data_IF_424015085782
#
_entry.id   IF_424015085782
#
_cell.length_a   1.000
_cell.length_b   1.000
_cell.length_c   1.000
_cell.angle_alpha   90.00
_cell.angle_beta   90.00
_cell.angle_gamma   90.00
#
_symmetry.space_group_name_H-M   'P 1'
#
loop_
_entity.id
_entity.type
_entity.pdbx_description
1 polymer ?
#
# COMPACT_ATOMS: atom_id res chain seq x y z
N UNK A 1 -4.19 -7.05 10.33
CA UNK A 1 -3.69 -5.80 10.43
C UNK A 1 -4.23 -5.28 9.06
N UNK A 2 -5.12 -3.67 9.22
CA UNK A 2 -5.10 -3.33 7.46
C UNK A 2 -4.05 -2.10 7.37
N UNK A 3 -3.48 -2.26 6.23
CA UNK A 3 -2.54 -1.02 6.12
C UNK A 3 -2.60 -0.34 4.60
N UNK A 4 -2.39 0.66 4.30
CA UNK A 4 -2.50 1.49 3.42
C UNK A 4 -0.83 2.39 2.72
N UNK A 5 -0.45 1.30 1.53
CA UNK A 5 0.74 1.92 1.21
C UNK A 5 0.35 2.74 0.03
N UNK A 6 1.10 3.98 0.49
CA UNK A 6 1.58 5.25 -0.44
C UNK A 6 2.63 5.39 -1.56
N UNK A 7 2.30 5.16 -2.96
CA UNK A 7 3.40 5.23 -3.53
C UNK A 7 3.73 6.44 -4.61
N UNK A 8 4.63 6.88 -3.50
CA UNK A 8 5.55 7.89 -5.00
C UNK A 8 6.23 7.45 -6.12
N UNK A 9 6.15 7.59 -7.25
CA UNK A 9 6.96 7.09 -8.59
C UNK A 9 8.15 7.72 -8.45
N UNK A 10 9.15 7.44 -8.59
CA UNK A 10 10.77 8.28 -8.84
C UNK A 10 11.21 8.29 -10.00
N UNK A 11 11.19 9.79 -10.30
CA UNK A 11 11.17 10.28 -11.83
C UNK A 11 12.03 9.37 -12.56
N UNK A 12 11.82 9.10 -13.97
CA UNK A 12 12.25 8.06 -15.15
C UNK A 12 12.10 6.77 -14.56
N UNK A 13 11.45 6.29 -13.61
CA UNK A 13 11.07 4.75 -13.12
C UNK A 13 9.84 4.74 -13.83
N UNK A 14 8.92 5.02 -14.18
CA UNK A 14 7.64 4.95 -14.97
C UNK A 14 7.44 3.39 -15.79
N UNK A 15 8.26 3.17 -16.80
CA UNK A 15 8.24 2.25 -17.49
C UNK A 15 8.88 1.27 -16.72
N UNK A 16 10.09 1.22 -16.52
CA UNK A 16 10.62 0.25 -15.73
C UNK A 16 9.08 -0.16 -14.75
N UNK A 17 9.18 0.86 -13.98
CA UNK A 17 8.22 -0.18 -12.60
C UNK A 17 6.44 -0.69 -13.36
N UNK A 18 6.51 -0.34 -14.39
CA UNK A 18 5.13 -0.68 -15.25
C UNK A 18 6.22 -2.03 -16.04
N UNK A 19 6.55 -2.29 -16.15
CA UNK A 19 7.41 -3.69 -16.73
C UNK A 19 7.60 -4.37 -15.52
N UNK A 20 7.56 -4.31 -14.00
CA UNK A 20 8.06 -5.17 -13.25
C UNK A 20 6.88 -5.88 -13.07
N UNK A 21 5.53 -4.42 -12.83
CA UNK A 21 4.66 -4.49 -12.15
C UNK A 21 3.58 -5.83 -12.92
N UNK A 22 4.00 -6.02 -14.36
CA UNK A 22 3.53 -7.28 -15.21
C UNK A 22 4.23 -8.55 -14.97
N UNK A 23 5.25 -8.74 -14.11
CA UNK A 23 6.03 -9.78 -13.68
C UNK A 23 5.83 -10.03 -12.48
N UNK A 24 5.37 -9.06 -11.75
CA UNK A 24 5.29 -9.17 -9.86
C UNK A 24 4.01 -9.75 -9.86
N UNK A 25 4.20 -10.42 -8.45
CA UNK A 25 3.33 -10.82 -7.86
C UNK A 25 3.53 -10.74 -6.20
N UNK A 26 2.15 -9.89 -5.42
CA UNK A 26 2.11 -9.75 -4.45
C UNK A 26 2.96 -10.60 -3.14
N UNK A 27 3.80 -10.77 -2.38
CA UNK A 27 4.21 -11.43 -1.44
C UNK A 27 3.30 -12.15 -0.65
N UNK A 28 3.66 -13.46 -0.64
CA UNK A 28 2.62 -14.53 0.52
C UNK A 28 2.37 -13.80 1.76
N UNK A 29 1.35 -14.27 2.32
CA UNK A 29 0.91 -13.14 3.30
C UNK A 29 0.21 -11.95 3.54
N UNK A 30 0.17 -11.47 2.00
CA UNK A 30 -0.21 -10.48 2.16
C UNK A 30 -2.07 -9.85 0.79
N UNK A 31 -2.99 -9.62 1.91
CA UNK A 31 -4.02 -9.71 1.24
C UNK A 31 -4.54 -8.35 0.71
N UNK A 32 -4.61 -8.28 -0.62
CA UNK A 32 -5.03 -6.98 -1.40
C UNK A 32 -6.53 -7.00 -1.32
N UNK A 33 -6.52 -5.94 -0.71
CA UNK A 33 -7.95 -5.32 -0.68
C UNK A 33 -8.78 -4.46 -2.21
N UNK A 34 -7.41 -3.62 -2.05
CA UNK A 34 -7.81 -2.56 -3.67
C UNK A 34 -6.08 -1.84 -3.76
N UNK A 35 -6.31 -1.93 -4.77
CA UNK A 35 -5.16 -1.10 -5.84
C UNK A 35 -5.38 -0.14 -6.66
N UNK A 36 -5.25 1.02 -6.57
CA UNK A 36 -5.41 2.58 -7.71
C UNK A 36 -4.43 2.66 -8.11
N UNK A 37 -4.14 3.02 -9.28
CA UNK A 37 -2.92 3.92 -9.91
C UNK A 37 -3.93 5.24 -9.94
N UNK A 38 -2.82 6.68 -9.75
CA UNK A 38 -3.62 7.88 -9.81
C UNK A 38 -3.05 8.35 -10.87
N UNK A 39 -3.74 9.14 -11.07
CA UNK A 39 -3.23 10.62 -11.89
C UNK A 39 -2.19 11.60 -11.53
N UNK A 40 -1.60 11.14 -10.38
CA UNK A 40 -0.74 12.44 -10.10
C UNK A 40 0.78 11.56 -9.37
N UNK A 41 2.07 12.16 -9.73
CA UNK A 41 3.12 11.89 -8.84
C UNK A 41 3.30 11.72 -7.67
N UNK A 42 2.21 11.84 -7.07
CA UNK A 42 2.62 11.41 -5.04
C UNK A 42 1.48 11.86 -4.85
N UNK A 43 0.51 10.56 -4.28
CA UNK A 43 0.93 9.14 -4.67
C UNK A 43 0.72 8.98 -6.12
N UNK A 44 1.42 8.37 -6.67
CA UNK A 44 1.27 7.30 -8.10
C UNK A 44 0.23 6.37 -8.11
N UNK A 45 0.37 5.32 -6.72
CA UNK A 45 -0.20 3.93 -6.49
C UNK A 45 -0.77 4.42 -4.88
N UNK A 46 -1.74 3.72 -4.89
CA UNK A 46 -2.44 3.34 -3.56
C UNK A 46 -2.42 1.95 -3.50
N UNK A 47 -1.88 0.59 -2.68
CA UNK A 47 -2.68 -0.44 -1.96
C UNK A 47 -2.87 -0.53 -1.09
N UNK A 48 -4.48 -1.06 -0.77
CA UNK A 48 -4.90 -1.22 0.93
C UNK A 48 -4.95 -2.55 0.80
N UNK A 49 -4.49 -3.11 1.46
CA UNK A 49 -4.13 -4.86 2.05
C UNK A 49 -4.13 -4.65 3.38
N UNK A 50 -4.47 -6.41 3.87
CA UNK A 50 -4.16 -6.88 4.77
C UNK A 50 -3.26 -7.58 5.24
N UNK A 51 -2.31 -7.76 6.43
CA UNK A 51 -2.09 -8.76 6.77
C UNK A 51 -0.83 -8.82 8.03
N UNK A 52 -0.82 -9.90 8.90
CA UNK A 52 0.36 -10.11 9.65
C UNK A 52 1.49 -10.33 10.01
N UNK A 53 1.84 -10.25 8.48
CA UNK A 53 3.66 -10.76 7.95
C UNK A 53 4.09 -9.64 8.09
N UNK A 54 5.05 -9.39 8.92
CA UNK A 54 6.07 -8.13 8.72
C UNK A 54 7.09 -8.81 7.57
N UNK A 55 7.54 -10.00 7.46
CA UNK A 55 8.08 -10.55 6.47
C UNK A 55 7.65 -9.73 5.21
N UNK A 56 6.24 -10.27 4.83
CA UNK A 56 5.93 -9.63 3.75
C UNK A 56 5.82 -8.12 3.24
N UNK A 57 5.76 -7.42 4.84
CA UNK A 57 5.67 -5.73 4.26
C UNK A 57 7.34 -5.53 4.01
N UNK A 58 8.52 -6.00 4.44
CA UNK A 58 9.78 -5.95 4.11
C UNK A 58 10.00 -6.42 2.64
N UNK A 59 9.27 -7.35 2.28
CA UNK A 59 9.50 -8.05 1.10
C UNK A 59 8.75 -7.06 -0.15
N UNK A 60 7.71 -6.69 -0.15
CA UNK A 60 7.20 -5.66 -0.78
C UNK A 60 7.78 -4.60 -0.80
N UNK A 61 8.54 -3.80 0.52
CA UNK A 61 9.00 -2.44 0.53
C UNK A 61 10.15 -2.74 -0.39
N UNK A 62 10.77 -3.95 0.09
CA UNK A 62 12.43 -3.94 -0.58
C UNK A 62 12.47 -4.36 -2.05
N UNK A 63 10.97 -5.25 -2.53
CA UNK A 63 10.36 -5.20 -4.25
C UNK A 63 10.46 -4.19 -4.80
N UNK A 64 10.14 -2.93 -4.14
CA UNK A 64 9.37 -1.71 -4.93
C UNK A 64 10.43 -0.63 -4.75
N UNK A 65 11.15 -0.25 -3.19
CA UNK A 65 12.27 0.39 -3.53
C UNK A 65 12.43 1.32 -4.14
N UNK A 66 13.27 0.76 -5.33
CA UNK A 66 14.47 1.69 -6.21
C UNK A 66 13.23 2.12 -6.91
N UNK A 67 12.13 1.74 -7.35
CA UNK A 67 11.12 2.58 -8.21
C UNK A 67 10.22 3.57 -7.50
N UNK A 68 9.99 3.44 -6.03
CA UNK A 68 8.83 4.26 -5.30
C UNK A 68 9.57 4.78 -4.20
N UNK A 69 9.13 5.73 -3.81
CA UNK A 69 9.25 5.76 -2.14
C UNK A 69 8.15 5.77 -1.29
N UNK A 70 8.17 4.93 -0.42
CA UNK A 70 6.70 3.81 -0.09
C UNK A 70 6.62 4.57 1.24
N UNK A 71 5.41 4.67 1.58
CA UNK A 71 5.10 4.72 3.16
C UNK A 71 4.08 4.41 3.10
N UNK A 72 4.00 3.43 4.33
CA UNK A 72 2.62 2.44 4.65
C UNK A 72 2.67 2.64 6.24
N UNK A 73 1.41 2.62 5.86
CA UNK A 73 0.34 3.14 7.31
C UNK A 73 -0.61 2.65 7.68
N UNK A 74 -0.85 1.96 9.29
CA UNK A 74 -1.90 1.11 9.47
C UNK A 74 -3.06 2.21 9.35
N UNK A 75 -4.38 1.55 8.95
CA UNK A 75 -5.48 2.29 8.81
C UNK A 75 -6.51 1.37 9.53
N UNK A 76 -7.88 2.13 9.54
CA UNK A 76 -9.11 1.13 10.12
C UNK A 76 -10.03 1.75 9.29
N UNK A 77 -10.96 0.56 8.96
CA UNK A 77 -12.63 1.21 8.05
C UNK A 77 -13.05 2.25 8.88
N UNK A 78 -13.74 2.93 7.75
CA UNK A 78 -14.16 4.32 8.66
C UNK A 78 -15.64 3.84 9.46
N UNK A 79 -16.12 2.49 9.33
CA UNK A 79 -16.61 1.42 10.45
C UNK A 79 -16.58 1.56 11.63
N UNK A 80 -14.82 1.32 11.77
CA UNK A 80 -14.33 0.78 12.91
C UNK A 80 -14.09 2.59 13.66
N UNK A 81 -13.81 3.00 12.78
CA UNK A 81 -13.81 4.73 13.48
C UNK A 81 -14.91 4.91 13.56
N UNK A 82 -15.92 5.64 13.16
CA UNK A 82 -17.40 5.66 13.82
C UNK A 82 -17.72 4.54 15.11
N UNK A 83 -17.40 3.51 15.10
CA UNK A 83 -17.47 2.87 16.42
C UNK A 83 -16.59 3.25 17.37
N UNK A 84 -15.34 3.76 17.25
CA UNK A 84 -14.68 4.48 18.16
C UNK A 84 -14.95 5.93 19.18
N UNK A 85 -15.12 6.32 17.47
CA UNK A 85 -15.91 7.49 18.27
C UNK A 85 -17.12 7.61 19.49
N UNK A 86 -18.09 6.49 19.10
CA UNK A 86 -19.22 6.36 19.48
C UNK A 86 -18.99 6.19 20.71
N UNK A 87 -18.04 5.08 20.97
CA UNK A 87 -17.61 5.07 22.47
C UNK A 87 -16.91 5.90 23.11
N UNK A 88 -15.84 6.67 22.79
CA UNK A 88 -15.59 8.06 23.26
C UNK A 88 -16.51 9.31 23.54
N UNK A 89 -17.76 9.48 23.05
CA UNK A 89 -18.60 10.71 23.01
C UNK A 89 -19.88 9.89 23.90
N UNK A 90 -20.15 8.42 23.90
CA UNK A 90 -20.79 7.99 24.81
C UNK A 90 -20.00 7.80 26.03
#
# INVERSE_FOLDING_TARGET
MLYVALMKISEGKNNAALAKRLQWQFPEGMNVVAQYWLGTPDPSVIVIFETDSKASLMQFQGDWNDYFAITIVPAITAEEGMEMAKGMMG
#
